data_IF_966074790873
#
_entry.id   IF_966074790873
#
_cell.length_a   1.000
_cell.length_b   1.000
_cell.length_c   1.000
_cell.angle_alpha   90.00
_cell.angle_beta   90.00
_cell.angle_gamma   90.00
#
_symmetry.space_group_name_H-M   'P 1'
#
loop_
_entity.id
_entity.type
_entity.pdbx_description
1 polymer ?
#
# COMPACT_ATOMS: atom_id res chain seq x y z
N UNK A 1 16.09 38.43 -5.14
CA UNK A 1 16.04 37.41 -5.10
C UNK A 1 15.61 37.11 -7.05
N UNK A 2 17.01 36.14 -7.40
CA UNK A 2 16.42 35.83 -8.78
C UNK A 2 15.45 34.93 -8.90
N UNK A 3 14.84 34.64 -10.18
CA UNK A 3 13.53 33.29 -10.79
C UNK A 3 14.14 32.09 -10.51
N UNK A 4 15.49 32.50 -11.08
CA UNK A 4 16.12 31.01 -10.82
C UNK A 4 16.39 30.47 -9.52
N UNK A 5 16.14 30.88 -8.98
CA UNK A 5 16.66 30.49 -7.40
C UNK A 5 14.62 29.84 -7.11
N UNK A 6 13.96 29.51 -7.75
CA UNK A 6 12.89 29.60 -7.75
C UNK A 6 12.28 28.26 -8.26
N UNK A 7 12.63 26.98 -7.73
CA UNK A 7 12.27 25.68 -8.42
C UNK A 7 10.76 25.32 -8.59
N UNK A 8 10.75 24.90 -9.52
CA UNK A 8 9.42 24.47 -9.45
C UNK A 8 9.44 23.32 -9.00
N UNK A 9 8.71 22.72 -7.94
CA UNK A 9 8.88 21.28 -7.71
C UNK A 9 7.72 20.93 -8.12
N UNK A 10 7.94 19.75 -9.23
CA UNK A 10 6.51 19.67 -9.77
C UNK A 10 5.89 18.23 -8.55
N UNK A 11 4.76 18.87 -7.76
CA UNK A 11 4.08 18.06 -6.61
C UNK A 11 3.53 16.57 -7.90
N UNK A 12 4.61 15.61 -7.34
CA UNK A 12 3.73 13.97 -7.89
C UNK A 12 2.24 13.99 -7.47
N UNK A 13 1.55 13.49 -8.63
CA UNK A 13 0.24 13.21 -7.68
C UNK A 13 0.10 11.90 -8.25
N UNK A 14 -0.92 10.96 -7.60
CA UNK A 14 -1.31 9.64 -8.44
C UNK A 14 -1.74 9.49 -9.55
N UNK A 15 -2.22 8.68 -10.18
CA UNK A 15 -2.22 8.40 -11.67
C UNK A 15 -3.96 8.41 -11.18
N UNK A 16 -4.41 8.31 -12.33
CA UNK A 16 -5.67 7.90 -12.69
C UNK A 16 -5.72 6.85 -13.65
N UNK A 17 -6.79 5.49 -13.00
CA UNK A 17 -6.69 4.29 -13.21
C UNK A 17 -8.21 4.24 -13.89
N UNK A 18 -8.58 3.72 -15.15
CA UNK A 18 -9.69 3.64 -15.44
C UNK A 18 -10.03 1.63 -14.94
N UNK A 19 -11.53 1.64 -15.05
CA UNK A 19 -11.59 -0.23 -14.20
C UNK A 19 -11.10 -0.86 -15.38
N UNK A 20 -10.37 -0.95 -16.35
CA UNK A 20 -10.25 -1.37 -17.43
C UNK A 20 -9.02 -1.72 -16.76
N UNK A 21 -7.91 -0.71 -16.91
CA UNK A 21 -6.73 -1.18 -16.00
C UNK A 21 -6.34 -1.24 -14.71
N UNK A 22 -7.73 -1.35 -14.05
CA UNK A 22 -7.52 -2.09 -12.63
C UNK A 22 -7.54 -3.36 -12.19
N UNK A 23 -8.27 -4.16 -13.13
CA UNK A 23 -8.27 -5.52 -13.56
C UNK A 23 -7.14 -6.01 -13.96
N UNK A 24 -6.50 -5.31 -15.13
CA UNK A 24 -5.10 -5.59 -15.37
C UNK A 24 -3.99 -5.69 -14.53
N UNK A 25 -3.91 -4.34 -14.09
CA UNK A 25 -3.46 -3.78 -12.83
C UNK A 25 -3.13 -4.80 -11.43
N UNK A 26 -4.86 -5.18 -11.56
CA UNK A 26 -4.56 -6.13 -10.17
C UNK A 26 -3.92 -7.64 -10.39
N UNK A 27 -4.24 -8.07 -11.46
CA UNK A 27 -3.52 -9.58 -12.14
C UNK A 27 -1.98 -9.47 -11.82
N UNK A 28 -1.22 -8.05 -12.47
CA UNK A 28 0.02 -7.84 -12.31
C UNK A 28 0.42 -7.79 -10.56
N UNK A 29 -0.42 -7.14 -10.08
CA UNK A 29 0.23 -7.29 -8.36
C UNK A 29 0.10 -9.00 -7.67
N UNK A 30 -1.34 -9.17 -8.08
CA UNK A 30 -1.34 -10.93 -7.35
C UNK A 30 -0.01 -11.49 -8.07
N UNK A 31 0.01 -11.67 -9.34
CA UNK A 31 1.24 -12.66 -10.03
C UNK A 31 2.56 -11.80 -9.08
N UNK A 32 2.80 -10.79 -8.78
CA UNK A 32 4.20 -10.66 -8.36
C UNK A 32 3.73 -10.72 -6.58
N UNK A 33 2.65 -10.50 -6.27
CA UNK A 33 2.79 -11.22 -4.33
C UNK A 33 2.98 -12.51 -4.44
N UNK A 34 2.50 -13.36 -5.58
CA UNK A 34 2.47 -14.97 -5.58
C UNK A 34 4.14 -15.12 -5.59
N UNK A 35 4.94 -14.88 -6.04
CA UNK A 35 6.49 -14.96 -5.85
C UNK A 35 7.06 -14.71 -4.33
N UNK A 36 6.31 -13.98 -4.04
CA UNK A 36 6.91 -13.73 -2.22
C UNK A 36 6.32 -14.76 -1.54
N UNK A 37 7.47 -14.87 -0.51
CA UNK A 37 7.15 -15.43 0.88
C UNK A 37 6.27 -14.58 1.50
N UNK A 38 6.75 -13.79 2.46
CA UNK A 38 6.11 -13.08 3.79
C UNK A 38 4.94 -12.34 3.13
N UNK A 39 4.61 -11.79 2.31
CA UNK A 39 3.51 -11.11 1.29
C UNK A 39 2.18 -11.71 1.22
N UNK A 40 3.32 -13.03 0.80
CA UNK A 40 1.91 -14.07 0.21
C UNK A 40 0.74 -14.21 1.28
N UNK A 41 1.59 -14.74 2.30
CA UNK A 41 1.03 -15.03 3.49
C UNK A 41 0.28 -13.84 4.38
N UNK A 42 0.74 -12.97 4.24
CA UNK A 42 0.38 -11.62 5.59
C UNK A 42 -0.73 -11.01 4.50
N UNK A 43 -0.69 -10.57 3.81
CA UNK A 43 -1.51 -9.89 2.58
C UNK A 43 -2.83 -10.44 2.72
N UNK A 44 -4.11 -10.13 3.03
CA UNK A 44 -5.27 -10.96 3.29
C UNK A 44 -6.32 -9.74 2.05
N UNK A 45 -6.07 -9.06 1.30
CA UNK A 45 -7.15 -8.62 0.65
C UNK A 45 -6.25 -7.06 0.01
N UNK A 46 -6.14 -7.01 -1.61
CA UNK A 46 -5.66 -5.58 -2.28
C UNK A 46 -6.49 -5.41 -2.83
N UNK A 47 -6.58 -3.68 -2.56
CA UNK A 47 -7.32 -2.70 -2.92
C UNK A 47 -6.88 -1.50 -3.63
N UNK A 48 -7.32 -1.46 -5.28
CA UNK A 48 -6.62 -0.24 -6.13
C UNK A 48 -8.03 1.13 -6.13
N UNK A 49 -7.60 1.96 -5.63
CA UNK A 49 -8.01 3.17 -5.12
C UNK A 49 -7.00 4.20 -5.29
N UNK A 50 -7.66 5.17 -6.67
CA UNK A 50 -7.26 6.41 -6.90
C UNK A 50 -5.38 6.65 -7.19
N UNK A 51 -5.25 5.98 -7.68
CA UNK A 51 -4.28 5.62 -8.20
C UNK A 51 -3.10 4.82 -6.97
N UNK A 52 -3.49 4.25 -6.08
CA UNK A 52 -2.92 3.53 -4.71
C UNK A 52 -3.07 1.98 -5.02
N UNK A 53 -2.20 1.24 -4.41
CA UNK A 53 -2.68 -0.50 -4.31
C UNK A 53 -2.38 -0.41 -2.82
N UNK A 54 -3.51 -0.86 -1.86
CA UNK A 54 -3.43 -0.57 -0.75
C UNK A 54 -3.56 -2.82 -0.40
N UNK A 55 -2.76 -3.20 0.25
CA UNK A 55 -2.21 -4.37 0.99
C UNK A 55 -2.83 -4.36 2.45
N UNK A 56 -3.74 -5.32 2.53
CA UNK A 56 -3.98 -5.49 3.53
C UNK A 56 -3.78 -6.47 4.38
N UNK A 57 -3.84 -6.28 5.78
CA UNK A 57 -3.03 -7.42 6.56
C UNK A 57 -4.47 -7.86 7.89
N UNK A 58 -4.62 -9.23 8.29
CA UNK A 58 -5.84 -9.24 9.32
C UNK A 58 -4.87 -9.23 10.61
N UNK A 59 -5.29 -9.07 11.54
CA UNK A 59 -4.72 -8.77 12.79
C UNK A 59 -5.33 -9.98 13.94
N UNK A 60 -5.96 -10.57 14.42
CA UNK A 60 -6.15 -11.43 15.91
C UNK A 60 -5.88 -10.41 17.15
N UNK A 61 -7.48 -10.10 17.66
CA UNK A 61 -7.86 -8.99 18.46
C UNK A 61 -7.99 -10.45 19.47
N UNK A 62 -7.44 -9.56 20.50
CA UNK A 62 -7.39 -10.31 21.89
C UNK A 62 -8.04 -9.32 22.71
N UNK A 63 -9.34 -9.40 23.30
CA UNK A 63 -9.85 -8.11 24.20
C UNK A 63 -10.82 -8.68 25.30
N UNK A 64 -10.73 -7.88 25.81
CA UNK A 64 -11.28 -8.48 27.27
C UNK A 64 -12.68 -8.07 27.29
N UNK A 65 -13.65 -8.44 28.22
CA UNK A 65 -15.04 -8.38 28.10
C UNK A 65 -15.72 -7.17 27.91
N UNK A 66 -16.38 -6.90 27.33
CA UNK A 66 -16.92 -5.16 26.83
C UNK A 66 -16.42 -3.97 26.25
N UNK A 67 -15.18 -5.02 25.90
CA UNK A 67 -14.64 -4.24 24.56
C UNK A 67 -15.91 -3.79 23.20
N UNK A 68 -15.94 -2.16 23.54
CA UNK A 68 -16.36 -2.00 22.08
C UNK A 68 -16.07 -1.74 20.58
N UNK A 69 -15.83 -2.18 19.62
CA UNK A 69 -15.74 -1.96 18.23
C UNK A 69 -16.43 -1.45 17.64
N UNK A 70 -15.57 -0.16 16.94
CA UNK A 70 -16.32 0.98 16.14
C UNK A 70 -16.07 0.74 14.65
N UNK A 71 -15.47 -0.71 14.51
CA UNK A 71 -15.37 -1.42 13.04
C UNK A 71 -15.56 -2.35 13.18
N UNK A 72 -16.73 -3.47 11.97
CA UNK A 72 -17.19 -4.46 12.45
C UNK A 72 -15.41 -5.79 12.32
N UNK A 73 -15.59 -6.89 12.91
CA UNK A 73 -14.47 -8.08 13.12
C UNK A 73 -14.73 -8.78 11.99
N UNK A 74 -13.71 -9.19 11.38
CA UNK A 74 -14.07 -10.55 10.04
C UNK A 74 -13.77 -11.44 11.18
N UNK A 75 -14.47 -12.69 10.98
CA UNK A 75 -15.00 -13.65 11.99
C UNK A 75 -14.97 -13.78 13.34
N UNK A 76 -15.39 -12.62 13.61
CA UNK A 76 -15.65 -12.45 14.91
C UNK A 76 -14.11 -12.07 16.11
N UNK A 77 -13.14 -11.87 15.17
CA UNK A 77 -11.74 -12.13 15.73
C UNK A 77 -10.65 -11.20 15.49
N UNK A 78 -10.90 -10.87 13.65
CA UNK A 78 -9.66 -10.36 13.20
C UNK A 78 -9.96 -8.89 12.71
N UNK A 79 -8.85 -7.78 12.94
CA UNK A 79 -9.28 -6.49 12.64
C UNK A 79 -8.29 -6.68 11.26
N UNK A 80 -8.94 -5.88 9.89
CA UNK A 80 -8.39 -5.89 8.87
C UNK A 80 -7.52 -4.07 8.74
N UNK A 81 -6.37 -4.20 8.30
CA UNK A 81 -5.75 -2.91 8.42
C UNK A 81 -4.62 -3.02 7.25
N UNK A 82 -4.51 -1.32 6.84
CA UNK A 82 -3.49 -1.78 5.46
C UNK A 82 -2.25 -1.88 6.25
N UNK A 83 -1.97 -2.92 5.21
CA UNK A 83 -0.19 -2.95 5.71
C UNK A 83 0.62 -2.26 5.33
N UNK A 84 0.80 -2.07 3.93
CA UNK A 84 1.62 -1.32 3.05
C UNK A 84 0.53 -0.64 1.96
N UNK A 85 1.30 0.61 1.22
CA UNK A 85 0.94 1.64 0.63
C UNK A 85 1.61 1.28 -0.87
N UNK A 86 1.40 1.21 -2.02
CA UNK A 86 1.96 1.79 -3.41
C UNK A 86 1.17 2.58 -3.73
N UNK A 87 2.01 4.02 -4.23
CA UNK A 87 1.41 5.13 -4.63
C UNK A 87 1.87 4.99 -5.92
N UNK A 88 1.22 5.31 -7.23
CA UNK A 88 1.64 4.82 -8.70
C UNK A 88 1.64 6.78 -9.45
N UNK A 89 2.85 7.06 -9.64
CA UNK A 89 2.74 8.36 -10.60
C UNK A 89 2.51 8.51 -11.81
N UNK A 90 3.24 7.34 -12.59
CA UNK A 90 3.10 7.18 -14.15
C UNK A 90 2.85 6.10 -14.51
N UNK A 91 2.01 5.66 -15.79
CA UNK A 91 2.34 4.66 -16.79
C UNK A 91 3.64 4.12 -17.01
N UNK A 92 3.95 3.02 -17.21
CA UNK A 92 3.39 1.82 -17.30
C UNK A 92 4.08 1.37 -15.68
N UNK A 93 3.91 2.13 -14.92
CA UNK A 93 4.11 2.07 -13.15
C UNK A 93 5.81 1.72 -12.79
N UNK A 94 6.44 2.36 -13.61
CA UNK A 94 7.86 2.77 -13.53
C UNK A 94 8.60 3.63 -12.10
N UNK A 95 7.26 4.31 -11.68
CA UNK A 95 7.65 5.69 -11.15
C UNK A 95 6.56 5.67 -9.64
N UNK A 96 7.05 4.98 -8.79
CA UNK A 96 6.00 4.04 -7.24
C UNK A 96 6.75 4.64 -6.21
N UNK A 97 5.78 4.73 -5.26
CA UNK A 97 6.51 4.32 -3.99
C UNK A 97 5.79 3.25 -2.84
N UNK A 98 6.59 3.14 -2.16
CA UNK A 98 6.64 2.22 -1.47
C UNK A 98 6.42 2.65 -0.19
N UNK A 99 4.93 2.80 1.11
CA UNK A 99 4.29 3.40 2.09
C UNK A 99 4.11 2.47 3.10
N UNK A 100 4.42 3.14 4.04
CA UNK A 100 3.70 2.47 5.53
C UNK A 100 3.13 3.79 6.13
N UNK A 101 2.34 3.08 7.44
CA UNK A 101 1.42 4.17 7.70
C UNK A 101 2.11 4.18 9.46
N UNK A 102 1.99 5.41 9.65
CA UNK A 102 2.57 5.60 11.18
C UNK A 102 1.46 5.30 12.09
N UNK A 103 1.70 5.61 13.51
CA UNK A 103 1.17 5.41 14.71
C UNK A 103 0.22 6.69 14.74
N UNK A 104 0.50 7.79 13.80
CA UNK A 104 -0.65 8.83 13.84
C UNK A 104 -1.45 9.06 12.60
N UNK A 105 -1.52 7.42 12.29
CA UNK A 105 -2.41 7.59 10.69
C UNK A 105 -1.90 7.93 9.68
N UNK A 106 -0.73 8.47 9.50
CA UNK A 106 -0.06 9.69 8.33
C UNK A 106 1.06 8.64 7.71
N UNK A 107 0.79 8.87 6.93
CA UNK A 107 1.88 7.74 5.40
C UNK A 107 2.75 8.29 5.09
N UNK A 108 3.91 7.49 5.24
CA UNK A 108 5.13 7.82 4.93
C UNK A 108 5.80 6.87 3.97
N UNK A 109 6.32 7.56 2.89
CA UNK A 109 7.35 6.78 2.34
C UNK A 109 8.63 6.13 2.21
N UNK A 110 8.63 5.17 2.43
CA UNK A 110 9.56 4.18 2.63
C UNK A 110 10.93 3.94 1.48
N UNK A 111 10.22 3.68 0.17
CA UNK A 111 11.04 3.10 -1.03
C UNK A 111 10.42 3.83 -2.56
N UNK A 112 11.06 4.38 -3.50
CA UNK A 112 11.08 4.93 -4.39
C UNK A 112 11.62 3.58 -5.56
N UNK A 113 10.59 3.49 -6.64
CA UNK A 113 10.96 2.57 -7.55
C UNK A 113 9.99 2.35 -8.31
N UNK A 114 9.98 1.08 -9.40
CA UNK A 114 8.92 0.34 -10.36
C UNK A 114 8.37 -0.36 -9.22
N UNK A 115 6.89 -0.59 -9.30
CA UNK A 115 5.77 -1.04 -8.81
C UNK A 115 6.51 -2.70 -8.63
N UNK A 116 7.15 -3.59 -9.35
CA UNK A 116 7.61 -4.71 -8.77
C UNK A 116 8.34 -4.79 -8.08
N UNK A 117 9.92 -3.78 -7.51
CA UNK A 117 10.65 -3.16 -6.58
C UNK A 117 10.38 -2.88 -5.41
N UNK A 118 8.59 -2.24 -5.81
CA UNK A 118 8.23 -1.55 -4.24
C UNK A 118 7.76 -3.11 -3.64
N UNK A 119 7.06 -4.05 -4.11
CA UNK A 119 6.77 -4.98 -3.63
C UNK A 119 7.86 -5.67 -3.42
N UNK A 120 9.34 -5.65 -3.80
CA UNK A 120 9.87 -6.54 -3.26
C UNK A 120 10.54 -5.39 -2.18
N UNK A 121 10.81 -4.67 -2.12
CA UNK A 121 11.12 -3.88 -1.01
C UNK A 121 9.96 -4.26 0.51
N UNK A 122 9.16 -4.26 0.04
CA UNK A 122 8.03 -4.35 1.24
C UNK A 122 8.01 -5.96 1.52
N UNK A 123 8.44 -6.66 0.56
CA UNK A 123 8.48 -8.33 1.11
C UNK A 123 9.99 -8.37 1.94
N UNK A 124 10.98 -7.72 1.46
CA UNK A 124 12.31 -7.62 2.33
C UNK A 124 12.58 -6.94 3.86
N UNK A 125 11.17 -5.64 3.90
CA UNK A 125 11.15 -4.73 4.94
C UNK A 125 10.81 -5.54 6.32
N UNK A 126 11.56 -5.08 7.25
CA UNK A 126 10.93 -5.12 8.57
C UNK A 126 10.16 -4.53 9.47
N UNK A 127 9.56 -3.34 8.42
CA UNK A 127 8.73 -2.30 8.86
C UNK A 127 7.28 -2.93 8.95
N UNK A 128 6.90 -3.66 7.92
CA UNK A 128 5.90 -4.33 8.05
C UNK A 128 5.43 -5.64 9.09
N UNK A 129 5.88 -6.24 9.83
CA UNK A 129 6.52 -7.26 10.54
C UNK A 129 5.26 -6.58 11.73
#
# INVERSE_FOLDING_TARGET
>A
MSRKDMVWVRVKKPIKISQWEKKSLMKKIEAEIAKTTKLRQAVSRIEIRAGRVYLYKLYEQIFTEGTIFTVPLIDGKYLEFPYARITMYYPPYSDCSLDWQRSDNKWMTLAEGSLEECIQNAEQGDWFE
#
